data_IF_496295016293
#
_entry.id   IF_496295016293
#
_cell.length_a   1.000
_cell.length_b   1.000
_cell.length_c   1.000
_cell.angle_alpha   90.00
_cell.angle_beta   90.00
_cell.angle_gamma   90.00
#
_symmetry.space_group_name_H-M   'P 1'
#
loop_
_entity.id
_entity.type
_entity.pdbx_description
1 polymer ?
#
# COMPACT_ATOMS: atom_id res chain seq x y z
N UNK A 1 -10.79 -4.60 -15.38
CA UNK A 1 -11.73 -4.34 -16.28
C UNK A 1 -12.42 -2.95 -17.62
N UNK A 2 -13.05 -3.57 -17.97
CA UNK A 2 -13.67 -2.68 -18.94
C UNK A 2 -14.94 -2.20 -18.60
N UNK A 3 -15.03 -0.38 -19.02
CA UNK A 3 -16.16 -0.23 -18.03
C UNK A 3 -16.83 0.82 -19.44
N UNK A 4 -17.59 1.60 -19.05
CA UNK A 4 -18.00 2.98 -20.06
C UNK A 4 -18.20 4.09 -18.77
N UNK A 5 -17.47 5.19 -19.28
CA UNK A 5 -17.86 6.66 -18.89
C UNK A 5 -18.22 7.62 -19.49
N UNK A 6 -19.26 8.74 -19.52
CA UNK A 6 -19.93 9.33 -20.29
C UNK A 6 -19.63 9.05 -22.59
N UNK A 7 -20.32 7.84 -22.18
CA UNK A 7 -20.43 6.83 -23.66
C UNK A 7 -19.18 6.82 -24.02
N UNK A 8 -18.04 6.51 -23.41
CA UNK A 8 -16.32 6.13 -23.92
C UNK A 8 -16.19 4.70 -23.28
N UNK A 9 -15.64 3.97 -24.05
CA UNK A 9 -15.16 2.80 -23.23
C UNK A 9 -13.95 3.03 -23.02
N UNK A 10 -13.64 2.69 -21.18
CA UNK A 10 -12.53 2.32 -20.99
C UNK A 10 -11.69 1.44 -20.42
N UNK A 11 -10.45 1.42 -19.94
CA UNK A 11 -10.01 0.34 -19.30
C UNK A 11 -9.32 0.47 -18.33
N UNK A 12 -9.24 -0.32 -17.17
CA UNK A 12 -8.85 0.14 -15.38
C UNK A 12 -8.45 -1.03 -15.44
N UNK A 13 -7.24 -1.11 -14.52
CA UNK A 13 -7.00 -2.00 -13.64
C UNK A 13 -8.70 -1.73 -12.19
N UNK A 14 -9.14 -3.22 -12.33
CA UNK A 14 -10.67 -3.10 -11.27
C UNK A 14 -9.70 -4.00 -9.71
N UNK A 15 -10.22 -3.50 -8.89
CA UNK A 15 -9.68 -3.77 -7.60
C UNK A 15 -11.47 -4.08 -7.14
N UNK A 16 -11.54 -5.34 -6.39
CA UNK A 16 -13.01 -5.94 -6.45
C UNK A 16 -13.09 -5.27 -4.54
N UNK A 17 -14.12 -4.99 -4.33
CA UNK A 17 -14.44 -4.62 -2.47
C UNK A 17 -15.55 -5.78 -2.34
N UNK A 18 -16.08 -5.75 -0.73
CA UNK A 18 -16.45 -7.29 -0.29
C UNK A 18 -18.22 -7.14 -0.72
N UNK A 19 -18.49 -5.87 -1.30
CA UNK A 19 -20.09 -5.70 -1.92
C UNK A 19 -20.01 -5.83 -3.49
N UNK A 20 -18.76 -6.26 -4.18
CA UNK A 20 -18.73 -6.96 -5.82
C UNK A 20 -18.78 -4.89 -6.33
N UNK A 21 -18.70 -4.07 -6.18
CA UNK A 21 -17.98 -2.77 -6.67
C UNK A 21 -16.66 -2.96 -6.62
N UNK A 22 -15.95 -2.02 -7.51
CA UNK A 22 -14.83 -1.70 -7.22
C UNK A 22 -14.12 -0.68 -7.37
N UNK A 23 -12.68 -0.49 -7.01
CA UNK A 23 -12.09 0.63 -6.98
C UNK A 23 -11.26 0.50 -8.42
N UNK A 24 -11.26 1.63 -9.25
CA UNK A 24 -10.66 1.52 -10.33
C UNK A 24 -9.40 2.66 -10.54
N UNK A 25 -8.33 2.16 -11.27
CA UNK A 25 -7.74 3.07 -11.40
C UNK A 25 -6.38 2.57 -13.14
N UNK A 26 -6.22 4.16 -13.57
CA UNK A 26 -5.09 3.80 -14.94
C UNK A 26 -4.52 4.66 -14.77
N UNK A 27 -3.56 5.04 -15.78
CA UNK A 27 -2.86 6.33 -15.79
C UNK A 27 -3.43 7.78 -15.87
N UNK A 28 -4.63 7.68 -16.18
CA UNK A 28 -5.45 8.68 -16.64
C UNK A 28 -7.02 9.46 -15.89
N UNK A 29 -7.30 7.78 -14.77
CA UNK A 29 -8.25 7.84 -14.27
C UNK A 29 -8.54 7.09 -12.53
N UNK A 30 -8.84 7.94 -11.60
CA UNK A 30 -8.88 7.47 -10.38
C UNK A 30 -10.46 7.52 -9.98
N UNK A 31 -10.93 6.14 -9.87
CA UNK A 31 -12.47 6.23 -9.68
C UNK A 31 -13.29 5.14 -9.03
N UNK A 32 -14.46 4.63 -8.63
CA UNK A 32 -15.16 3.78 -7.97
C UNK A 32 -16.33 3.05 -8.85
N UNK A 33 -17.07 1.86 -8.59
CA UNK A 33 -17.94 1.70 -8.82
C UNK A 33 -18.88 1.41 -7.55
N UNK A 34 -20.13 1.03 -7.70
CA UNK A 34 -21.30 0.98 -6.31
C UNK A 34 -21.07 -0.66 -6.52
N UNK A 35 -21.13 -1.11 -5.62
CA UNK A 35 -21.03 -0.03 -4.42
C UNK A 35 -19.93 -0.04 -3.68
N UNK A 36 -19.73 1.40 -2.55
CA UNK A 36 -18.05 1.24 -2.48
C UNK A 36 -18.27 0.86 -0.57
N UNK A 37 -17.25 0.21 -0.68
CA UNK A 37 -17.09 -0.56 0.46
C UNK A 37 -15.64 -0.52 0.71
N UNK A 38 -15.31 -1.40 2.38
CA UNK A 38 -13.68 -1.75 2.54
C UNK A 38 -13.86 -3.17 1.46
N UNK A 39 -12.24 -3.77 1.32
CA UNK A 39 -12.12 -5.47 0.96
C UNK A 39 -10.77 -5.91 2.21
N UNK A 40 -11.31 -6.84 2.50
CA UNK A 40 -10.79 -8.28 3.02
C UNK A 40 -9.97 -9.35 2.64
N UNK A 41 -9.08 -9.80 3.23
CA UNK A 41 -8.59 -11.19 3.02
C UNK A 41 -8.39 -11.76 3.94
N UNK A 42 -8.91 -12.79 4.41
CA UNK A 42 -8.81 -13.52 5.48
C UNK A 42 -7.42 -14.88 5.37
N UNK A 43 -6.80 -14.75 6.46
CA UNK A 43 -5.87 -15.94 5.84
C UNK A 43 -5.53 -16.87 7.22
N UNK A 44 -6.57 -16.64 7.72
CA UNK A 44 -6.38 -17.39 9.15
C UNK A 44 -5.71 -17.06 10.69
N UNK A 45 -5.13 -15.38 10.55
CA UNK A 45 -4.10 -14.93 11.68
C UNK A 45 -4.81 -14.27 12.45
N UNK A 46 -4.35 -13.63 13.69
CA UNK A 46 -4.85 -13.36 14.96
C UNK A 46 -4.25 -11.84 14.91
N UNK A 47 -3.44 -11.36 13.36
CA UNK A 47 -2.88 -10.44 13.22
C UNK A 47 -3.34 -9.78 11.96
N UNK A 48 -4.10 -8.39 12.29
CA UNK A 48 -4.41 -7.66 10.87
C UNK A 48 -3.65 -6.32 10.52
N UNK A 49 -3.43 -6.08 8.84
CA UNK A 49 -2.46 -5.40 8.56
C UNK A 49 -3.90 -4.63 7.71
N UNK A 50 -4.18 -3.01 8.03
CA UNK A 50 -4.61 -2.44 7.49
C UNK A 50 -4.03 -1.40 6.73
N UNK A 51 -4.38 -0.99 4.93
CA UNK A 51 -4.24 -0.21 4.41
C UNK A 51 -5.07 0.53 3.79
N UNK A 52 -4.97 1.85 3.19
CA UNK A 52 -5.90 2.91 3.48
C UNK A 52 -6.33 2.47 1.70
N UNK A 53 -5.46 1.91 0.55
CA UNK A 53 -5.39 1.68 -0.62
C UNK A 53 -5.39 0.53 -1.52
N UNK A 54 -5.66 -0.04 -2.44
CA UNK A 54 -5.04 -1.17 -2.89
C UNK A 54 -3.79 -1.40 -3.38
N UNK A 55 -2.88 0.14 -4.22
CA UNK A 55 -1.47 -0.35 -4.34
C UNK A 55 -1.10 -0.33 -3.18
N UNK A 56 -1.17 0.43 -2.11
CA UNK A 56 -0.43 0.28 -0.80
C UNK A 56 -0.46 -1.39 -0.11
N UNK A 57 -1.91 -1.98 -0.45
CA UNK A 57 -2.00 -3.36 -0.64
C UNK A 57 -1.18 -4.18 -1.30
N UNK A 58 -1.08 -4.14 -2.86
CA UNK A 58 0.07 -4.59 -4.00
C UNK A 58 1.40 -4.32 -3.02
N UNK A 59 2.01 -2.82 -2.89
CA UNK A 59 3.46 -2.51 -2.49
C UNK A 59 3.27 -3.54 -1.02
N UNK A 60 3.16 -3.55 -0.11
CA UNK A 60 3.05 -4.41 0.91
C UNK A 60 3.14 -6.10 0.33
N UNK A 61 2.62 -6.73 -0.47
CA UNK A 61 2.42 -7.77 -1.38
C UNK A 61 4.13 -7.96 -1.54
N UNK A 62 4.64 -7.04 -2.86
CA UNK A 62 5.94 -7.11 -3.11
C UNK A 62 6.71 -7.14 -2.16
N UNK A 63 6.66 -6.25 -0.64
CA UNK A 63 7.55 -6.02 0.47
C UNK A 63 7.49 -7.29 1.10
N UNK A 64 6.43 -8.15 1.35
CA UNK A 64 6.19 -9.32 2.01
C UNK A 64 7.20 -10.46 1.22
N UNK A 65 7.14 -10.05 0.14
CA UNK A 65 7.60 -11.18 -0.87
C UNK A 65 9.45 -11.24 -0.79
N UNK A 66 9.88 -10.25 -0.73
CA UNK A 66 11.24 -9.70 -0.18
C UNK A 66 11.67 -9.66 1.10
N UNK A 67 11.21 -10.15 2.10
CA UNK A 67 11.21 -10.29 3.31
C UNK A 67 9.85 -10.67 3.66
N UNK A 68 9.86 -11.98 3.94
CA UNK A 68 9.14 -13.06 4.63
C UNK A 68 8.25 -12.37 5.82
N UNK A 69 7.12 -11.93 6.00
CA UNK A 69 6.21 -11.43 7.15
C UNK A 69 5.94 -12.73 7.31
N UNK A 70 4.97 -12.08 8.67
CA UNK A 70 4.17 -13.54 9.44
C UNK A 70 3.36 -13.35 9.26
N UNK A 71 1.85 -14.90 8.89
CA UNK A 71 0.92 -14.58 8.78
C UNK A 71 0.03 -13.58 9.27
N UNK A 72 -1.08 -12.73 8.33
CA UNK A 72 -1.79 -11.35 8.61
C UNK A 72 -2.53 -11.96 7.94
N UNK A 73 -4.03 -11.04 8.10
CA UNK A 73 -5.27 -10.76 7.78
C UNK A 73 -5.31 -9.40 6.84
N UNK A 74 -5.84 -8.95 6.01
CA UNK A 74 -5.71 -7.44 5.62
C UNK A 74 -7.24 -7.27 5.45
N UNK A 75 -6.82 -5.63 5.59
CA UNK A 75 -7.75 -5.03 5.70
C UNK A 75 -7.99 -3.89 4.64
N UNK A 76 -8.65 -3.55 3.58
CA UNK A 76 -8.41 -2.49 2.92
C UNK A 76 -9.20 -1.33 2.75
N UNK A 77 -9.43 -0.51 3.31
CA UNK A 77 -10.45 0.74 3.67
C UNK A 77 -11.14 1.36 2.40
N UNK A 78 -10.18 1.17 1.58
CA UNK A 78 -10.52 2.08 -0.38
C UNK A 78 -10.97 3.37 -0.01
N UNK A 79 -11.21 3.83 1.14
CA UNK A 79 -11.60 5.64 1.39
C UNK A 79 -11.43 5.41 3.09
N UNK A 80 -10.79 6.63 3.78
CA UNK A 80 -10.74 6.57 5.09
C UNK A 80 -11.84 7.32 5.45
N UNK A 81 -13.00 7.29 5.00
CA UNK A 81 -14.36 7.31 5.13
C UNK A 81 -14.86 6.26 6.05
N UNK A 82 -14.28 4.76 5.80
CA UNK A 82 -14.62 3.54 6.34
C UNK A 82 -14.16 3.19 7.62
N UNK A 83 -12.95 4.05 8.19
CA UNK A 83 -12.00 3.56 8.92
C UNK A 83 -12.67 3.50 10.34
N UNK A 84 -13.32 4.57 10.75
CA UNK A 84 -14.51 4.05 12.05
C UNK A 84 -15.25 3.15 12.14
N UNK A 85 -16.07 2.88 10.92
CA UNK A 85 -16.70 1.57 11.00
C UNK A 85 -16.12 0.53 10.84
N UNK A 86 -14.88 0.65 10.29
CA UNK A 86 -13.80 -0.89 10.32
C UNK A 86 -13.47 -0.99 11.70
N UNK A 87 -13.88 -0.35 12.58
CA UNK A 87 -13.54 -0.44 14.50
C UNK A 87 -14.03 -2.13 14.85
N UNK A 88 -14.62 -2.23 14.31
CA UNK A 88 -15.64 -3.70 14.81
C UNK A 88 -14.78 -4.78 13.90
N UNK A 89 -14.41 -4.73 12.61
CA UNK A 89 -13.55 -5.68 12.33
C UNK A 89 -11.93 -5.98 12.74
N UNK A 90 -11.43 -4.44 13.11
CA UNK A 90 -10.41 -4.69 13.64
C UNK A 90 -10.20 -4.96 15.18
N UNK A 91 -11.42 -4.69 15.78
CA UNK A 91 -11.26 -5.53 16.73
C UNK A 91 -11.78 -6.97 17.49
N UNK A 92 -11.69 -7.42 16.51
CA UNK A 92 -11.63 -9.45 16.37
C UNK A 92 -10.04 -9.59 16.56
N UNK A 93 -9.09 -8.68 16.24
CA UNK A 93 -7.59 -9.07 16.14
C UNK A 93 -7.09 -8.57 17.26
N UNK A 94 -6.04 -9.69 17.89
CA UNK A 94 -5.26 -9.45 18.75
C UNK A 94 -4.03 -8.09 18.31
N UNK A 95 -3.76 -8.00 17.06
CA UNK A 95 -2.67 -6.92 16.45
C UNK A 95 -3.39 -6.44 15.07
N UNK A 96 -3.30 -5.25 15.65
CA UNK A 96 -3.46 -4.19 14.05
C UNK A 96 -2.25 -3.49 13.70
N UNK A 97 -2.05 -3.58 12.54
CA UNK A 97 -0.54 -2.84 12.14
C UNK A 97 -1.19 -1.90 10.46
N UNK A 98 -1.07 -1.00 11.18
CA UNK A 98 -1.58 0.43 10.50
C UNK A 98 -0.96 0.76 9.38
N UNK A 99 -0.72 0.78 8.24
CA UNK A 99 -0.19 1.23 7.24
C UNK A 99 -1.17 2.61 6.34
N UNK A 100 -1.73 3.40 6.91
CA UNK A 100 -1.95 4.35 6.77
C UNK A 100 -1.43 5.66 6.11
N UNK A 101 -1.61 6.32 5.08
CA UNK A 101 -0.91 7.52 4.65
C UNK A 101 -0.80 8.42 5.64
N UNK A 102 0.51 9.32 5.47
CA UNK A 102 1.48 9.74 6.28
C UNK A 102 0.93 11.82 5.57
N UNK A 103 -0.29 12.00 5.49
CA UNK A 103 -0.98 13.13 5.10
C UNK A 103 -1.63 13.14 6.55
N UNK A 104 -2.60 14.58 6.43
CA UNK A 104 -3.16 14.98 7.88
C UNK A 104 -4.53 14.10 8.20
N UNK A 105 -5.25 13.32 7.06
CA UNK A 105 -6.46 12.61 7.97
C UNK A 105 -6.28 10.74 7.82
N UNK A 106 -4.80 10.27 7.30
CA UNK A 106 -4.28 8.88 7.48
C UNK A 106 -3.81 9.01 8.97
N UNK A 107 -3.03 10.24 9.47
CA UNK A 107 -2.21 10.61 10.34
C UNK A 107 -3.04 10.53 12.12
N UNK A 108 -4.60 11.62 11.36
CA UNK A 108 -5.57 11.27 12.61
C UNK A 108 -6.25 10.25 13.19
N UNK A 109 -6.56 9.55 11.50
CA UNK A 109 -7.02 8.05 12.07
C UNK A 109 -5.68 7.24 12.87
N UNK A 110 -4.83 7.05 12.36
CA UNK A 110 -3.90 6.47 13.42
C UNK A 110 -3.75 6.97 15.22
N UNK A 111 -3.57 8.12 14.92
CA UNK A 111 -3.30 8.68 16.54
C UNK A 111 -4.98 8.53 17.07
N UNK A 112 -5.97 8.11 16.22
CA UNK A 112 -7.57 7.91 16.72
C UNK A 112 -7.17 6.44 17.23
N UNK A 113 -6.62 5.72 16.83
CA UNK A 113 -6.84 4.37 16.88
C UNK A 113 -5.62 3.70 17.99
N UNK A 114 -4.24 4.72 17.91
CA UNK A 114 -3.75 4.40 19.25
C UNK A 114 -4.66 4.89 20.74
N UNK A 115 -5.13 5.55 20.42
CA UNK A 115 -6.07 6.18 21.82
C UNK A 115 -7.02 5.06 22.11
N UNK A 116 -7.57 4.21 20.99
CA UNK A 116 -8.49 3.26 21.48
C UNK A 116 -7.92 2.22 22.29
N UNK A 117 -6.94 1.37 21.48
CA UNK A 117 -6.01 0.71 22.88
C UNK A 117 -4.05 0.80 21.93
N UNK A 118 -3.46 1.28 22.76
CA UNK A 118 -1.96 1.78 21.91
C UNK A 118 -1.56 0.08 22.46
N UNK A 119 -1.86 -0.78 22.34
CA UNK A 119 -0.92 -2.08 22.89
C UNK A 119 -1.75 -3.31 21.70
N UNK A 120 -2.88 -3.02 21.19
CA UNK A 120 -3.55 -3.35 19.97
C UNK A 120 -2.76 -2.86 19.09
N UNK A 121 -2.79 -1.88 18.94
CA UNK A 121 -2.73 -0.98 17.29
C UNK A 121 -1.27 -0.68 17.16
N UNK A 122 -0.49 -0.75 15.96
CA UNK A 122 0.79 -0.43 15.67
C UNK A 122 1.10 0.74 14.64
N UNK A 123 1.70 1.91 14.49
CA UNK A 123 1.80 2.88 13.80
C UNK A 123 2.91 2.35 12.87
N UNK A 124 2.82 1.71 11.34
CA UNK A 124 3.53 1.11 10.45
C UNK A 124 3.78 2.65 9.84
N UNK A 125 3.42 3.34 9.68
CA UNK A 125 3.77 4.31 8.72
C UNK A 125 4.81 5.51 8.57
N UNK A 126 5.33 5.11 9.73
CA UNK A 126 7.26 5.25 10.20
C UNK A 126 8.02 5.10 9.14
N UNK A 127 7.77 4.00 8.20
CA UNK A 127 8.37 3.68 7.11
C UNK A 127 8.37 4.21 5.85
N UNK A 128 7.34 5.38 5.46
CA UNK A 128 7.91 6.04 4.63
C UNK A 128 7.37 7.55 5.40
N UNK A 129 8.31 8.33 4.79
CA UNK A 129 8.22 9.94 4.95
C UNK A 129 6.89 10.62 4.72
N UNK A 130 6.14 11.94 5.48
CA UNK A 130 5.64 13.16 5.75
C UNK A 130 5.02 13.00 4.22
N UNK A 131 3.33 12.88 3.86
CA UNK A 131 2.88 13.27 2.61
C UNK A 131 3.10 12.25 2.04
N UNK A 132 3.59 11.11 2.17
CA UNK A 132 3.75 9.60 1.47
C UNK A 132 3.06 9.11 1.66
N UNK A 133 2.71 7.73 0.84
CA UNK A 133 1.90 6.42 0.75
C UNK A 133 3.12 5.30 0.70
N UNK A 134 2.64 4.43 1.35
CA UNK A 134 3.45 2.98 0.91
C UNK A 134 3.46 2.21 -0.12
N UNK A 135 3.29 2.71 -1.64
CA UNK A 135 3.77 2.67 -2.68
C UNK A 135 4.19 3.53 -2.93
N UNK A 136 4.08 4.82 -2.41
CA UNK A 136 5.46 5.81 -3.03
C UNK A 136 6.49 5.81 -2.83
N UNK A 137 6.56 5.29 -1.13
CA UNK A 137 7.99 4.84 -0.87
C UNK A 137 8.40 3.61 -1.44
N UNK A 138 7.89 2.76 -1.94
CA UNK A 138 8.36 1.50 -2.39
C UNK A 138 8.68 1.93 -3.79
N UNK A 139 8.26 2.99 -4.58
CA UNK A 139 8.51 3.21 -6.05
C UNK A 139 10.01 3.88 -5.91
N UNK A 140 9.84 4.59 -4.79
CA UNK A 140 11.31 5.38 -4.75
C UNK A 140 12.30 4.81 -4.21
N UNK A 141 12.02 3.85 -3.44
CA UNK A 141 13.29 2.63 -2.76
C UNK A 141 13.36 2.21 -4.03
N UNK A 142 12.85 1.72 -4.97
CA UNK A 142 12.99 0.12 -5.71
C UNK A 142 14.02 1.53 -7.02
N UNK A 143 13.97 2.90 -7.47
CA UNK A 143 14.48 3.43 -7.94
C UNK A 143 15.80 3.94 -7.62
N UNK A 144 15.96 4.16 -6.39
CA UNK A 144 17.59 4.66 -5.73
C UNK A 144 18.21 3.48 -6.03
N UNK A 145 17.83 1.90 -5.29
CA UNK A 145 18.29 1.03 -5.87
C UNK A 145 18.73 0.83 -7.37
N UNK A 146 18.12 0.94 -8.05
CA UNK A 146 18.41 0.85 -10.04
C UNK A 146 19.70 2.11 -10.14
N UNK A 147 19.73 2.79 -9.36
CA UNK A 147 20.40 4.31 -9.79
C UNK A 147 21.71 3.34 -8.63
N UNK A 148 21.48 2.94 -7.92
CA UNK A 148 22.80 2.73 -7.12
C UNK A 148 23.52 1.63 -7.94
N UNK A 149 22.97 0.13 -8.45
CA UNK A 149 23.31 -0.29 -9.53
C UNK A 149 24.16 0.25 -10.48
N UNK A 150 23.21 0.83 -11.36
CA UNK A 150 24.18 1.37 -12.49
C UNK A 150 25.45 1.84 -12.42
N UNK A 151 25.08 3.27 -10.86
CA UNK A 151 26.71 3.49 -10.50
C UNK A 151 28.11 2.49 -10.46
N UNK A 152 26.82 1.49 -9.78
CA UNK A 152 28.40 0.73 -9.25
C UNK A 152 28.87 -0.14 -10.53
N UNK A 153 28.19 -0.33 -11.68
CA UNK A 153 28.17 -0.87 -12.99
C UNK A 153 29.69 -0.16 -13.80
N UNK A 154 28.96 1.20 -13.35
CA UNK A 154 29.92 2.33 -14.42
C UNK A 154 31.31 2.81 -13.54
N UNK A 155 31.31 2.63 -12.71
CA UNK A 155 33.12 2.68 -12.08
C UNK A 155 33.77 1.27 -12.05
N UNK A 156 33.03 0.48 -12.43
CA UNK A 156 33.73 -1.23 -12.68
C UNK A 156 34.26 -1.45 -14.19
N UNK A 157 33.31 -0.41 -15.01
CA UNK A 157 34.00 -0.25 -16.76
C UNK A 157 35.23 0.54 -16.51
N UNK A 158 35.16 1.90 -16.03
CA UNK A 158 35.83 2.63 -16.09
C UNK A 158 37.15 2.32 -15.38
N UNK A 159 37.21 1.39 -14.36
CA UNK A 159 38.49 0.75 -13.65
C UNK A 159 38.79 0.10 -14.49
N UNK A 160 38.29 -0.72 -15.47
CA UNK A 160 38.42 -1.62 -16.45
C UNK A 160 39.26 -1.35 -17.74
N UNK A 161 39.06 0.15 -18.17
CA UNK A 161 39.63 0.67 -19.23
C UNK A 161 40.58 1.31 -18.66
N UNK A 162 41.02 1.86 -17.95
CA UNK A 162 42.27 2.26 -17.94
C UNK A 162 43.29 1.70 -17.42
N UNK A 163 43.36 0.20 -17.59
CA UNK A 163 44.81 -0.48 -17.78
C UNK A 163 45.14 -0.82 -18.84
N UNK A 164 45.01 -0.13 -19.95
CA UNK A 164 45.55 -0.14 -21.50
C UNK A 164 46.17 0.98 -22.03
N UNK A 165 47.40 1.49 -21.31
CA UNK A 165 48.01 2.36 -21.90
C UNK A 165 50.27 1.94 -21.26
N UNK A 166 50.11 1.16 -22.54
CA UNK A 166 51.64 0.68 -22.85
C UNK A 166 51.50 1.73 -24.54
#
# INVERSE_FOLDING_TARGET
>A
VDFELYGKKQTAIGFPNNAGGYELRSPHFKGCSSPKTITTFRNGSNQLTVLEGFFDFLSYQVIAAEQPQGATDFLILNSLAFFHRSREVMDQYQTVNLYLDRNKMGMACTQTALQWNSKKYTDRSSLYRNGQDLNQWLIERNSLIQENLLNKIDRRLHKKGGGLRR
#
